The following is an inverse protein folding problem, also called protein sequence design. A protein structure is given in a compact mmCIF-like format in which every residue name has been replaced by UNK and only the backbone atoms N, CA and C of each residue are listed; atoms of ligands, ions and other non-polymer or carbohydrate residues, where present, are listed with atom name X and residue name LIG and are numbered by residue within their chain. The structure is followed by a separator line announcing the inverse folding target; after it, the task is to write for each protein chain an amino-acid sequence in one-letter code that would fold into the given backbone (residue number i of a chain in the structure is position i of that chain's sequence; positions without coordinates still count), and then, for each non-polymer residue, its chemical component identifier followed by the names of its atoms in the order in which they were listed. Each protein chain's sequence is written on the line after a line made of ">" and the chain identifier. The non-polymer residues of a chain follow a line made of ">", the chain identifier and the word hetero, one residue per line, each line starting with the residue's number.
data_IF_113013298223
#
_entry.id   IF_113013298223
#
_cell.length_a   1.000
_cell.length_b   1.000
_cell.length_c   1.000
_cell.angle_alpha   90.00
_cell.angle_beta   90.00
_cell.angle_gamma   90.00
#
_symmetry.space_group_name_H-M   'P 1'
#
loop_
_entity.id
_entity.type
_entity.pdbx_description
1 polymer ?
#
# COMPACT_ATOMS: atom_id res chain seq x y z
N UNK A 1 14.89 -18.03 -0.33
CA UNK A 1 14.20 -17.25 0.25
C UNK A 1 12.57 -18.19 0.16
N UNK A 2 11.74 -18.42 0.82
CA UNK A 2 10.44 -18.98 0.78
C UNK A 2 9.12 -18.43 -0.40
N UNK A 3 8.44 -18.60 -0.47
CA UNK A 3 7.44 -17.93 -1.37
C UNK A 3 6.85 -17.44 -0.95
N UNK A 4 6.19 -17.07 -0.34
CA UNK A 4 5.23 -16.39 0.80
C UNK A 4 6.03 -15.16 1.31
N UNK A 5 7.17 -14.95 1.39
CA UNK A 5 8.39 -13.66 1.64
C UNK A 5 8.73 -13.15 0.03
N UNK A 6 8.69 -14.16 -0.93
CA UNK A 6 8.98 -13.59 -2.17
C UNK A 6 7.54 -12.55 -2.43
N UNK A 7 6.82 -13.33 -2.11
CA UNK A 7 5.43 -12.85 -2.89
C UNK A 7 4.86 -11.65 -2.22
N UNK A 8 5.28 -11.28 -0.74
CA UNK A 8 4.91 -9.71 0.10
C UNK A 8 5.94 -8.60 -0.60
N UNK A 9 7.22 -9.16 -0.82
CA UNK A 9 8.51 -8.67 -1.36
C UNK A 9 7.93 -7.77 -2.85
N UNK A 10 6.76 -9.14 -3.76
CA UNK A 10 6.78 -8.77 -4.91
C UNK A 10 5.44 -7.30 -4.77
N UNK A 11 4.52 -7.63 -3.71
CA UNK A 11 3.15 -6.83 -3.56
C UNK A 11 4.22 -5.22 -2.63
N UNK A 12 4.98 -5.05 -2.36
CA UNK A 12 5.66 -3.81 -2.24
C UNK A 12 6.42 -3.66 -3.43
N UNK A 13 6.78 -4.11 -4.54
CA UNK A 13 7.03 -3.43 -5.97
C UNK A 13 6.25 -2.51 -6.07
N UNK A 14 4.69 -2.86 -6.42
CA UNK A 14 3.57 -2.68 -6.83
C UNK A 14 3.03 -1.13 -6.18
N UNK A 15 3.29 -1.53 -4.25
CA UNK A 15 3.12 -0.38 -3.38
C UNK A 15 3.88 0.86 -3.64
N UNK A 16 5.46 0.29 -4.06
CA UNK A 16 6.07 1.34 -4.46
C UNK A 16 5.93 2.43 -5.62
N UNK A 17 5.21 1.62 -6.41
CA UNK A 17 4.59 2.12 -7.79
C UNK A 17 3.68 2.99 -7.19
N UNK A 18 2.33 2.74 -7.21
CA UNK A 18 1.27 3.34 -6.11
C UNK A 18 2.00 4.81 -5.11
N UNK A 19 2.79 4.45 -4.67
CA UNK A 19 3.72 5.51 -4.01
C UNK A 19 4.54 6.97 -4.50
N UNK A 20 4.91 6.45 -6.01
CA UNK A 20 5.52 6.96 -7.17
C UNK A 20 4.38 7.94 -7.74
N UNK A 21 3.28 7.57 -8.14
CA UNK A 21 2.09 8.07 -8.26
C UNK A 21 1.59 8.96 -7.15
N UNK A 22 1.68 8.69 -6.20
CA UNK A 22 0.96 9.45 -5.22
C UNK A 22 2.19 10.46 -4.62
N UNK A 23 3.59 10.35 -5.11
CA UNK A 23 4.63 11.13 -4.89
C UNK A 23 4.10 12.36 -5.92
N UNK A 24 4.07 12.34 -7.11
CA UNK A 24 3.43 13.33 -8.22
C UNK A 24 2.80 13.51 -8.20
N UNK A 25 1.58 12.56 -7.79
CA UNK A 25 0.28 13.91 -7.79
C UNK A 25 0.43 14.87 -6.31
N UNK A 26 0.79 14.39 -5.73
CA UNK A 26 0.97 15.58 -4.45
C UNK A 26 1.85 16.78 -4.70
N UNK A 27 2.88 16.82 -5.59
CA UNK A 27 4.10 17.78 -6.09
C UNK A 27 3.18 18.27 -7.40
N UNK A 28 2.21 17.67 -7.97
CA UNK A 28 1.74 18.71 -9.40
C UNK A 28 0.26 19.18 -8.56
N UNK A 29 -0.26 18.54 -7.60
CA UNK A 29 -1.00 19.86 -7.15
C UNK A 29 -0.61 21.32 -5.91
N UNK A 30 0.98 20.31 -5.53
CA UNK A 30 1.43 22.12 -4.77
C UNK A 30 1.81 22.92 -6.10
N UNK A 31 1.99 22.35 -6.65
CA UNK A 31 2.62 23.01 -8.35
C UNK A 31 1.12 23.92 -8.99
N UNK A 32 0.03 23.50 -8.25
CA UNK A 32 -1.12 24.13 -9.11
C UNK A 32 -1.84 23.50 -10.33
N UNK A 33 -1.06 22.70 -10.53
CA UNK A 33 -1.60 21.71 -12.06
C UNK A 33 -2.88 20.93 -11.49
N UNK A 34 -3.30 21.18 -12.40
CA UNK A 34 -4.83 20.42 -12.65
C UNK A 34 -4.99 19.07 -13.18
N UNK A 35 -5.07 18.21 -11.90
CA UNK A 35 -5.11 16.80 -11.75
C UNK A 35 -6.75 16.32 -11.81
N UNK A 36 -7.21 15.86 -13.10
CA UNK A 36 -8.89 14.97 -12.35
C UNK A 36 -8.98 13.94 -11.40
N UNK A 37 -10.12 14.73 -10.32
CA UNK A 37 -10.82 14.41 -9.30
C UNK A 37 -10.68 13.14 -8.99
N UNK A 38 -11.11 12.23 -10.59
CA UNK A 38 -10.92 10.94 -10.82
C UNK A 38 -9.82 9.96 -10.56
N UNK A 39 -8.93 10.63 -11.05
CA UNK A 39 -7.66 10.23 -10.80
C UNK A 39 -7.08 10.14 -9.35
N UNK A 40 -7.33 11.00 -8.74
CA UNK A 40 -7.52 11.11 -7.42
C UNK A 40 -8.14 10.02 -6.35
N UNK A 41 -9.05 9.94 -6.84
CA UNK A 41 -10.06 8.96 -6.66
C UNK A 41 -9.67 7.57 -6.65
N UNK A 42 -9.22 7.36 -8.06
CA UNK A 42 -8.50 6.08 -8.20
C UNK A 42 -7.58 5.85 -7.26
N UNK A 43 -5.97 6.82 -7.08
CA UNK A 43 -5.29 6.72 -5.76
C UNK A 43 -5.75 6.00 -4.83
N UNK A 44 -6.93 6.95 -4.18
CA UNK A 44 -7.10 6.54 -3.08
C UNK A 44 -7.77 4.96 -3.11
N UNK A 45 -8.50 4.22 -4.05
CA UNK A 45 -9.29 2.83 -4.21
C UNK A 45 -7.48 2.24 -4.56
N UNK A 46 -6.31 2.22 -4.57
CA UNK A 46 -5.66 1.28 -4.88
C UNK A 46 -4.98 1.54 -3.68
N UNK A 47 -5.04 2.20 -2.63
CA UNK A 47 -3.98 2.68 -1.45
C UNK A 47 -4.73 2.03 -0.50
N UNK A 48 -6.42 1.93 -0.55
CA UNK A 48 -7.03 1.03 -0.05
C UNK A 48 -7.57 -0.37 0.18
N UNK A 49 -7.57 -0.85 -1.14
CA UNK A 49 -7.77 -2.23 -1.23
C UNK A 49 -6.30 -3.23 -2.15
N UNK A 50 -5.37 -2.28 -2.57
CA UNK A 50 -4.93 -3.59 -2.90
C UNK A 50 -3.43 -3.01 -1.38
N UNK A 51 -2.99 -1.79 -1.19
CA UNK A 51 -1.87 -2.02 0.05
C UNK A 51 -2.96 -2.34 1.52
N UNK A 52 -3.74 -1.89 1.51
CA UNK A 52 -4.59 -2.13 2.69
C UNK A 52 -4.85 -3.52 2.92
N UNK A 53 -5.99 -3.54 2.30
CA UNK A 53 -6.82 -4.71 2.11
C UNK A 53 -6.06 -6.31 2.03
N UNK A 54 -5.26 -6.17 0.66
CA UNK A 54 -5.12 -7.17 0.16
C UNK A 54 -3.54 -7.61 0.93
N UNK A 55 -2.50 -6.59 0.53
CA UNK A 55 -1.12 -6.88 1.06
C UNK A 55 -1.07 -7.17 2.31
N UNK A 56 -1.41 -5.59 3.20
CA UNK A 56 -1.41 -5.82 4.62
C UNK A 56 -2.42 -6.81 5.41
N UNK A 57 -3.27 -7.22 4.67
CA UNK A 57 -4.45 -7.95 5.02
C UNK A 57 -3.17 -9.94 4.68
N UNK A 58 -2.52 -10.08 3.86
CA UNK A 58 -1.38 -11.24 4.41
C UNK A 58 -0.72 -11.17 5.60
N UNK A 59 -0.37 -10.34 5.49
CA UNK A 59 0.41 -9.98 6.42
C UNK A 59 -0.37 -10.21 8.31
N UNK A 60 -1.26 -9.46 8.39
CA UNK A 60 -1.99 -9.53 9.68
C UNK A 60 -2.55 -10.79 9.67
N UNK A 61 -3.49 -11.91 8.83
CA UNK A 61 -3.60 -12.52 8.88
C UNK A 61 -2.92 -13.85 8.90
N UNK A 62 -1.86 -13.79 8.55
CA UNK A 62 -1.33 -15.28 7.94
C UNK A 62 0.24 -15.08 8.64
N UNK A 63 1.10 -13.96 7.94
CA UNK A 63 2.59 -14.11 7.83
C UNK A 63 2.57 -13.68 9.30
N UNK A 64 2.53 -12.50 9.63
CA UNK A 64 2.73 -12.20 11.21
C UNK A 64 2.55 -13.21 12.45
N UNK A 65 1.48 -14.10 12.07
CA UNK A 65 0.95 -14.30 13.20
C UNK A 65 1.57 -15.66 12.99
N UNK A 66 2.21 -16.59 12.09
CA UNK A 66 3.38 -17.91 11.71
C UNK A 66 4.51 -17.11 12.58
N UNK A 67 4.79 -15.97 12.22
CA UNK A 67 6.27 -15.44 12.81
C UNK A 67 6.58 -14.94 14.18
N UNK A 68 5.34 -14.55 14.97
CA UNK A 68 5.28 -13.42 15.92
C UNK A 68 6.00 -14.00 17.06
N UNK A 69 5.95 -15.57 17.27
CA UNK A 69 6.32 -16.09 18.68
C UNK A 69 7.94 -16.53 18.05
N UNK A 70 7.97 -16.51 17.15
CA UNK A 70 9.91 -17.27 16.44
C UNK A 70 11.27 -16.19 16.78
N UNK A 71 12.25 -16.39 17.12
CA UNK A 71 12.95 -15.83 17.36
C UNK A 71 12.98 -13.84 17.91
N UNK A 72 11.74 -14.06 18.80
CA UNK A 72 11.49 -12.67 19.37
C UNK A 72 11.26 -11.79 18.40
N UNK A 73 10.34 -12.15 17.33
CA UNK A 73 10.13 -10.82 16.29
C UNK A 73 9.04 -10.38 17.02
N UNK A 74 7.82 -10.74 17.78
CA UNK A 74 7.05 -10.19 18.44
C UNK A 74 6.81 -8.83 18.25
N UNK A 75 7.96 -7.73 18.65
CA UNK A 75 8.03 -6.85 19.31
C UNK A 75 8.03 -5.69 18.06
N UNK A 76 8.88 -6.24 16.98
CA UNK A 76 8.50 -5.70 15.77
C UNK A 76 7.47 -5.92 15.04
N UNK A 77 6.66 -6.94 14.92
CA UNK A 77 5.68 -7.15 14.23
C UNK A 77 4.45 -6.10 15.13
N UNK A 78 4.53 -5.78 16.36
CA UNK A 78 3.75 -5.09 16.97
C UNK A 78 3.75 -3.63 16.41
N UNK A 79 4.94 -3.23 16.01
CA UNK A 79 5.39 -1.88 15.28
C UNK A 79 4.63 -2.08 14.17
N UNK A 80 4.91 -2.85 13.09
CA UNK A 80 4.10 -2.97 11.86
C UNK A 80 2.46 -2.69 12.14
N UNK A 81 2.20 -3.48 12.82
CA UNK A 81 0.30 -3.28 12.74
C UNK A 81 0.11 -2.01 13.90
N UNK A 82 0.82 -1.50 14.78
CA UNK A 82 0.67 0.58 15.10
C UNK A 82 0.93 1.00 13.42
N UNK A 83 2.00 0.82 12.63
CA UNK A 83 2.09 1.71 11.32
C UNK A 83 0.91 1.40 10.64
N UNK A 84 0.43 -0.04 10.56
CA UNK A 84 -1.13 -0.17 9.06
C UNK A 84 -1.92 0.77 9.72
N UNK A 85 -2.19 0.99 11.09
CA UNK A 85 -3.43 1.83 11.55
C UNK A 85 -3.22 2.74 11.47
N UNK A 86 -1.83 3.44 11.14
CA UNK A 86 -1.53 5.15 10.99
C UNK A 86 -1.85 4.90 9.27
N UNK A 87 -1.28 3.96 8.54
CA UNK A 87 -1.46 4.01 7.07
C UNK A 87 -3.08 4.08 6.76
N UNK A 88 -3.72 3.34 7.79
CA UNK A 88 -5.51 3.47 7.48
C UNK A 88 -5.96 4.84 7.55
N UNK A 89 -5.54 5.66 9.16
CA UNK A 89 -6.03 6.65 9.47
C UNK A 89 -5.36 7.52 8.32
N UNK A 90 -4.17 7.69 7.19
CA UNK A 90 -3.64 8.67 6.57
C UNK A 90 -4.51 8.68 5.26
N UNK A 91 -5.22 6.80 4.94
CA UNK A 91 -6.06 6.88 4.12
C UNK A 91 -7.64 7.33 3.65
N UNK A 92 -8.33 7.43 5.28
CA UNK A 92 -9.29 7.87 5.77
C UNK A 92 -9.22 9.07 5.45
N UNK A 93 -8.03 9.81 6.36
CA UNK A 93 -8.31 11.46 5.81
C UNK A 93 -8.11 11.87 4.48
N UNK A 94 -7.56 11.06 3.41
CA UNK A 94 -7.62 11.41 1.96
C UNK A 94 -9.11 11.03 1.69
N UNK A 95 -9.90 9.96 1.85
CA UNK A 95 -11.02 10.70 1.47
C UNK A 95 -12.05 10.97 1.86
N UNK A 96 -11.94 11.36 2.78
CA UNK A 96 -12.65 12.84 3.88
C UNK A 96 -12.38 13.68 3.16
N UNK A 97 -11.69 14.15 2.60
CA UNK A 97 -10.56 15.59 1.59
C UNK A 97 -11.39 15.23 0.56
N UNK A 98 -11.44 14.58 0.16
CA UNK A 98 -11.81 14.06 -1.39
C UNK A 98 -13.73 14.60 -1.46
N UNK A 99 -14.07 13.74 -0.51
CA UNK A 99 -15.87 13.87 -0.47
C UNK A 99 -15.79 15.49 -0.35
N UNK A 100 -15.17 16.19 0.43
CA UNK A 100 -15.46 17.57 0.89
C UNK A 100 -14.78 18.39 -0.31
N UNK A 101 -13.92 17.98 -1.53
CA UNK A 101 -13.43 18.77 -2.82
C UNK A 101 -14.53 18.46 -3.56
N UNK A 102 -14.81 17.03 -3.70
CA UNK A 102 -16.28 17.07 -4.24
C UNK A 102 -17.65 17.72 -4.28
N UNK A 103 -17.97 17.94 -3.06
CA UNK A 103 -19.52 18.54 -2.59
C UNK A 103 -19.19 20.16 -2.65
N UNK A 104 -17.58 20.72 -2.98
CA UNK A 104 -17.31 22.25 -2.78
C UNK A 104 -16.89 22.64 -3.78
N UNK A 105 -16.75 22.16 -5.14
CA UNK A 105 -16.68 22.06 -6.34
C UNK A 105 -15.17 23.55 -6.64
N UNK A 106 -14.07 24.31 -5.64
CA UNK A 106 -13.25 24.59 -5.59
C UNK A 106 -11.65 24.29 -5.30
N UNK A 107 -10.49 25.00 -5.86
CA UNK A 107 -9.23 24.67 -5.74
C UNK A 107 -8.79 24.76 -4.20
N UNK A 108 -9.35 25.36 -3.23
CA UNK A 108 -9.10 24.97 -1.90
C UNK A 108 -8.86 23.99 -0.89
N UNK A 109 -9.08 22.84 -1.44
CA UNK A 109 -8.78 21.53 -1.18
C UNK A 109 -7.76 20.89 -1.45
N UNK A 110 -6.83 21.65 -2.51
CA UNK A 110 -5.69 20.86 -3.41
C UNK A 110 -4.76 20.65 -1.92
N UNK A 111 -4.35 21.99 -1.51
CA UNK A 111 -3.43 21.96 -0.48
C UNK A 111 -3.61 20.90 0.87
N UNK A 112 -4.98 20.87 1.40
CA UNK A 112 -4.85 19.30 2.27
C UNK A 112 -4.75 17.97 1.62
N UNK A 113 -5.28 17.79 0.72
CA UNK A 113 -5.15 16.47 -0.14
C UNK A 113 -4.04 16.54 -0.44
N UNK A 114 -3.15 17.34 -1.00
CA UNK A 114 -1.95 17.29 -1.42
C UNK A 114 -0.53 16.96 0.01
N UNK A 115 -1.20 17.61 1.13
CA UNK A 115 -0.59 16.59 2.28
C UNK A 115 -0.10 15.72 2.88
N UNK A 116 -1.80 15.22 2.12
CA UNK A 116 -2.15 13.84 2.95
C UNK A 116 -1.43 12.75 2.35
N UNK A 117 -1.40 13.14 0.84
CA UNK A 117 -0.58 12.47 -0.33
C UNK A 117 0.59 12.10 -0.32
N UNK A 118 1.54 13.51 0.34
CA UNK A 118 2.22 13.38 0.74
C UNK A 118 3.45 12.95 2.12
N UNK A 119 2.38 12.71 3.17
CA UNK A 119 2.32 12.17 4.20
C UNK A 119 1.97 10.07 4.18
N UNK A 120 1.58 9.83 3.31
CA UNK A 120 1.05 8.45 2.25
C UNK A 120 2.52 8.51 1.61
N UNK A 121 3.16 9.12 0.93
CA UNK A 121 4.32 8.65 0.23
C UNK A 121 5.21 8.53 1.28
N UNK A 122 5.42 9.10 2.00
CA UNK A 122 6.55 8.93 3.46
C UNK A 122 6.30 7.69 4.01
N UNK A 123 5.00 7.55 4.39
CA UNK A 123 4.56 6.47 5.35
C UNK A 123 5.29 5.17 4.24
N UNK A 124 4.84 4.66 3.38
CA UNK A 124 4.65 4.06 2.24
C UNK A 124 6.53 3.58 2.12
N UNK A 125 7.00 4.62 1.91
CA UNK A 125 8.28 4.23 1.78
C UNK A 125 9.22 4.22 2.90
N UNK A 126 8.93 4.80 4.14
CA UNK A 126 9.44 4.19 5.09
C UNK A 126 8.90 2.90 6.11
N UNK A 127 7.49 2.73 5.62
CA UNK A 127 7.28 0.80 5.83
C UNK A 127 7.81 -0.21 5.21
N UNK A 128 7.43 0.04 3.93
CA UNK A 128 7.97 -1.32 3.07
C UNK A 128 9.36 -1.24 3.49
N UNK A 129 10.60 -0.18 3.71
CA UNK A 129 12.00 -0.37 3.62
C UNK A 129 12.15 -1.18 4.74
N UNK A 130 11.30 -1.00 5.89
CA UNK A 130 11.73 -1.39 7.26
C UNK A 130 11.04 -2.68 7.25
N UNK A 131 10.03 -3.41 6.45
CA UNK A 131 9.80 -4.42 6.48
C UNK A 131 10.34 -5.41 5.12
N UNK A 132 11.27 -5.00 4.50
CA UNK A 132 11.97 -5.22 3.51
C UNK A 132 12.83 -6.05 4.27
N UNK A 133 13.81 -5.41 5.30
CA UNK A 133 14.33 -5.62 6.29
C UNK A 133 13.92 -6.35 6.87
N UNK A 134 12.62 -6.06 7.96
CA UNK A 134 13.13 -7.47 8.84
C UNK A 134 12.21 -9.21 7.65
N UNK A 135 11.56 -9.05 6.45
CA UNK A 135 11.66 -9.90 5.88
C UNK A 135 12.77 -11.23 5.87
N UNK A 136 14.05 -10.28 5.32
CA UNK A 136 15.49 -10.52 5.14
C UNK A 136 15.78 -11.40 6.32
N UNK A 137 15.38 -10.57 7.41
CA UNK A 137 16.01 -11.74 8.91
C UNK A 137 15.06 -12.40 9.06
N UNK A 138 14.19 -12.70 8.77
CA UNK A 138 13.30 -14.00 9.03
C UNK A 138 13.71 -14.72 8.10
N UNK A 139 14.06 -14.94 6.86
CA UNK A 139 14.77 -15.79 5.49
C UNK A 139 16.19 -16.07 6.08
N UNK A 140 16.66 -15.05 6.81
CA UNK A 140 18.51 -15.30 7.30
C UNK A 140 18.41 -16.48 8.40
N UNK A 141 17.08 -15.76 9.62
CA UNK A 141 16.74 -17.06 10.40
C UNK A 141 16.43 -18.28 10.24
N UNK A 142 15.98 -18.61 9.17
CA UNK A 142 15.03 -19.77 8.56
C UNK A 142 14.01 -20.21 9.14
N UNK A 143 13.52 -18.63 9.56
CA UNK A 143 12.05 -18.84 10.98
C UNK A 143 10.87 -19.53 10.17
N UNK A 144 11.14 -19.72 8.95
CA UNK A 144 9.63 -20.69 8.29
C UNK A 144 10.07 -21.65 7.74
N UNK A 145 9.63 -22.98 7.84
CA UNK A 145 9.79 -24.09 7.49
C UNK A 145 8.81 -24.19 5.77
N UNK A 146 9.34 -25.36 5.23
CA UNK A 146 8.65 -25.23 3.82
C UNK A 146 6.88 -25.92 3.81
N UNK A 147 6.87 -26.32 4.75
CA UNK A 147 5.30 -26.66 5.26
C UNK A 147 4.43 -25.39 5.64
N UNK A 148 5.45 -24.64 6.28
CA UNK A 148 4.54 -23.24 6.49
C UNK A 148 4.67 -22.65 6.05
N UNK A 149 5.49 -22.26 4.42
CA UNK A 149 5.81 -21.56 3.56
C UNK A 149 4.46 -21.88 2.43
N UNK A 150 4.28 -23.24 2.74
CA UNK A 150 2.81 -23.69 1.55
C UNK A 150 1.49 -23.73 2.08
N UNK A 151 1.55 -23.51 3.66
CA UNK A 151 0.57 -22.72 4.53
C UNK A 151 0.04 -21.69 4.62
N UNK A 152 1.34 -20.68 4.12
CA UNK A 152 1.10 -19.38 4.30
C UNK A 152 0.64 -18.41 2.85
N UNK A 153 1.25 -19.29 1.64
CA UNK A 153 0.80 -19.25 0.53
C UNK A 153 -1.01 -19.71 -0.14
N UNK A 154 -1.11 -20.89 0.44
CA UNK A 154 -2.90 -20.84 0.97
C UNK A 154 -3.68 -20.03 1.20
N UNK A 155 -2.90 -19.13 2.48
CA UNK A 155 -3.34 -18.23 3.35
C UNK A 155 -3.71 -16.84 2.27
N UNK A 156 -2.53 -17.07 1.80
CA UNK A 156 -2.63 -15.83 0.79
C UNK A 156 -3.94 -15.49 -0.64
N UNK A 157 -4.00 -16.83 -0.70
CA UNK A 157 -5.33 -17.46 -1.37
C UNK A 157 -6.29 -16.87 -0.94
N UNK A 158 -6.41 -17.33 0.26
CA UNK A 158 -7.88 -16.78 0.49
C UNK A 158 -7.85 -15.71 0.99
N UNK A 159 -6.76 -14.40 1.85
CA UNK A 159 -7.10 -13.01 1.46
C UNK A 159 -7.22 -12.90 0.19
N UNK A 160 -6.49 -12.89 -1.22
CA UNK A 160 -7.09 -12.66 -2.46
C UNK A 160 -8.37 -12.98 -2.42
N UNK A 161 -8.91 -13.55 -2.56
CA UNK A 161 -10.34 -14.29 -2.59
C UNK A 161 -11.60 -12.99 -1.41
N UNK A 162 -10.75 -12.69 -0.46
CA UNK A 162 -11.80 -11.80 0.58
C UNK A 162 -11.77 -10.19 -0.06
N UNK A 163 -10.95 -9.93 -1.15
CA UNK A 163 -11.12 -8.58 -1.67
C UNK A 163 -11.39 -8.67 -3.02
N UNK A 164 -11.91 -9.88 -3.83
CA UNK A 164 -12.39 -9.83 -4.72
C UNK A 164 -11.66 -11.00 -5.96
N UNK A 165 -11.07 -11.60 -5.35
CA UNK A 165 -10.37 -12.30 -6.31
C UNK A 165 -9.15 -12.45 -6.89
N UNK A 166 -8.15 -13.02 -8.07
CA UNK A 166 -7.90 -12.82 -9.45
C UNK A 166 -8.33 -11.66 -9.95
N UNK A 167 -9.33 -11.56 -10.18
CA UNK A 167 -9.97 -10.52 -10.88
C UNK A 167 -9.89 -8.97 -11.04
N UNK A 168 -10.26 -9.02 -9.34
CA UNK A 168 -9.93 -7.76 -8.50
C UNK A 168 -8.62 -7.43 -8.69
N UNK A 169 -7.65 -8.02 -7.96
CA UNK A 169 -6.34 -7.69 -8.32
C UNK A 169 -5.67 -7.25 -9.82
N UNK A 170 -6.03 -7.85 -10.77
CA UNK A 170 -5.72 -7.47 -12.02
C UNK A 170 -6.62 -5.91 -12.62
N UNK A 171 -7.76 -5.90 -11.59
CA UNK A 171 -8.25 -4.77 -12.35
C UNK A 171 -7.62 -3.30 -11.64
N UNK A 172 -7.17 -3.64 -10.30
CA UNK A 172 -6.52 -3.02 -9.55
C UNK A 172 -4.51 -2.27 -9.75
N UNK A 173 -3.90 -3.47 -10.47
CA UNK A 173 -3.03 -3.69 -11.31
C UNK A 173 -3.08 -2.46 -12.55
N UNK A 174 -4.45 -3.00 -13.22
CA UNK A 174 -4.54 -2.00 -14.51
C UNK A 174 -4.85 -0.67 -14.11
N UNK A 175 -5.94 -0.30 -12.91
CA UNK A 175 -5.80 1.17 -12.73
C UNK A 175 -4.39 1.51 -12.20
N UNK A 176 -3.28 0.92 -11.49
CA UNK A 176 -2.09 1.43 -11.40
C UNK A 176 -1.13 1.66 -12.69
N UNK A 177 -1.35 0.98 -14.08
CA UNK A 177 -0.78 1.22 -15.07
C UNK A 177 -1.25 2.82 -15.80
N UNK A 178 -2.72 2.49 -15.72
CA UNK A 178 -3.19 3.49 -16.03
C UNK A 178 -3.20 5.31 -15.37
N UNK A 179 -2.86 4.95 -14.04
CA UNK A 179 -2.16 6.29 -13.79
C UNK A 179 -1.31 6.95 -14.14
N UNK A 180 -0.06 6.06 -14.50
CA UNK A 180 1.43 5.94 -14.64
C UNK A 180 1.20 6.33 -15.91
N UNK A 181 0.30 6.04 -17.10
CA UNK A 181 -0.02 6.43 -18.40
C UNK A 181 -0.54 8.22 -18.53
N UNK A 182 -0.83 8.71 -17.51
CA UNK A 182 -1.45 10.13 -17.18
C UNK A 182 -0.66 11.05 -17.90
N UNK A 183 -1.16 12.38 -18.66
CA UNK A 183 -0.28 13.06 -18.90
C UNK A 183 0.18 14.27 -18.00
N UNK A 184 -0.10 14.24 -16.83
CA UNK A 184 0.15 14.96 -15.50
C UNK A 184 1.24 13.82 -14.96
N UNK A 185 1.41 12.42 -15.19
CA UNK A 185 2.41 11.92 -14.78
C UNK A 185 3.60 11.95 -15.77
N UNK A 186 3.54 12.29 -16.66
CA UNK A 186 4.84 12.47 -18.07
C UNK A 186 5.38 13.69 -17.86
N UNK A 187 4.67 14.72 -17.65
CA UNK A 187 5.12 16.21 -17.67
C UNK A 187 6.00 16.25 -16.83
N UNK A 188 7.78 16.56 -16.44
CA UNK A 188 8.19 17.41 -15.72
C UNK A 188 7.39 18.39 -15.01
N UNK A 189 7.85 18.86 -13.89
CA UNK A 189 7.37 20.28 -13.22
C UNK A 189 8.59 21.24 -14.04
#
# INVERSE_FOLDING_TARGET
>A
MNKSTQNLKQDHVIARRIRDITQACSDKLYANVDIPLEDIEIISVVIEEFVDKFHHGKEEQAYFPQTKYKNGFGEDIRKFLIEHELGRRIAKMLLKELKKWKKGGNNLRREPVARILKSNTVFITDHTGKEDNFFDLIEEKRSISDEEDEMLMRHYENCKNNVGGKERIEQMLKLVEYLENREWMKNEL
#
